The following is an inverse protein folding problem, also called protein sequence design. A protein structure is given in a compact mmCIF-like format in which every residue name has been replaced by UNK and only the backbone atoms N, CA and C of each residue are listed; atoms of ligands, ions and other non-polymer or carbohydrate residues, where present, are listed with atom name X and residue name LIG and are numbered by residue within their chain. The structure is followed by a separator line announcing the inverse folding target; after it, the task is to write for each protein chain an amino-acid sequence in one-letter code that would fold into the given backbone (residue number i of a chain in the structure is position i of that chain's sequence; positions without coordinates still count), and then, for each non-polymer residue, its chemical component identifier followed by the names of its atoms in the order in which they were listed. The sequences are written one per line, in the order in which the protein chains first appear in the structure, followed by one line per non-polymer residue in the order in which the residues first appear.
data_IF_851504359190
#
_entry.id   IF_851504359190
#
_cell.length_a   1.000
_cell.length_b   1.000
_cell.length_c   1.000
_cell.angle_alpha   90.00
_cell.angle_beta   90.00
_cell.angle_gamma   90.00
#
_symmetry.space_group_name_H-M   'P 1'
#
loop_
_entity.id
_entity.type
_entity.pdbx_description
1 polymer ?
#
# COMPACT_ATOMS: atom_id res chain seq x y z
N UNK A 1 -9.64 13.92 20.89
CA UNK A 1 -9.76 13.04 19.77
C UNK A 1 -10.29 13.27 18.24
N UNK A 2 -11.11 13.59 17.80
CA UNK A 2 -12.07 14.26 16.77
C UNK A 2 -10.85 15.39 16.35
N UNK A 3 -10.58 16.60 16.88
CA UNK A 3 -9.81 17.53 16.32
C UNK A 3 -8.65 17.03 15.38
N UNK A 4 -7.77 15.86 16.35
CA UNK A 4 -6.50 15.77 15.82
C UNK A 4 -6.60 15.07 14.26
N UNK A 5 -7.92 13.97 14.19
CA UNK A 5 -8.63 13.53 13.26
C UNK A 5 -8.85 14.42 12.16
N UNK A 6 -9.51 15.58 12.36
CA UNK A 6 -10.09 16.38 11.47
C UNK A 6 -8.94 17.42 10.93
N UNK A 7 -8.10 17.59 11.81
CA UNK A 7 -6.54 18.03 11.49
C UNK A 7 -5.56 17.53 10.56
N UNK A 8 -4.92 16.02 11.28
CA UNK A 8 -4.64 15.15 10.21
C UNK A 8 -5.30 14.85 8.58
N UNK A 9 -6.24 15.06 8.40
CA UNK A 9 -7.24 15.04 7.17
C UNK A 9 -6.86 16.32 6.76
N UNK A 10 -6.95 17.53 6.90
CA UNK A 10 -6.52 19.08 6.13
C UNK A 10 -4.83 19.09 6.45
N UNK A 11 -4.04 18.75 6.95
CA UNK A 11 -3.12 18.00 6.74
C UNK A 11 -2.89 17.96 5.30
N UNK A 12 -3.40 16.31 5.14
CA UNK A 12 -2.71 15.70 4.43
C UNK A 12 -3.99 15.92 2.76
N UNK A 13 -4.53 16.41 3.04
CA UNK A 13 -5.59 17.37 1.94
C UNK A 13 -4.74 18.62 1.19
N UNK A 14 -4.27 19.58 2.31
CA UNK A 14 -3.36 20.65 1.85
C UNK A 14 -2.09 20.21 0.88
N UNK A 15 -1.59 19.12 1.79
CA UNK A 15 -0.51 18.82 1.27
C UNK A 15 -0.18 18.10 0.09
N UNK A 16 -1.53 17.14 -0.40
CA UNK A 16 -1.34 16.86 -1.86
C UNK A 16 -2.77 18.35 -2.50
N UNK A 17 -2.71 19.42 -2.49
CA UNK A 17 -2.67 20.13 -3.22
C UNK A 17 -2.06 20.90 -3.67
N UNK A 18 -0.88 21.15 -2.44
CA UNK A 18 0.43 22.12 -2.83
C UNK A 18 1.37 20.73 -3.89
N UNK A 19 1.30 19.39 -3.31
CA UNK A 19 2.22 18.64 -4.44
C UNK A 19 1.64 18.21 -5.93
N UNK A 20 0.27 19.12 -5.76
CA UNK A 20 -0.15 18.93 -7.47
C UNK A 20 -0.02 20.00 -7.90
N UNK A 21 -0.28 21.37 -6.95
CA UNK A 21 0.41 22.63 -7.90
C UNK A 21 2.06 22.71 -8.27
N UNK A 22 2.47 21.86 -7.93
CA UNK A 22 4.45 21.19 -8.13
C UNK A 22 4.74 20.78 -9.03
N UNK A 23 3.08 20.06 -10.01
CA UNK A 23 3.39 18.39 -10.62
C UNK A 23 4.05 17.59 -9.96
N UNK A 24 4.23 17.20 -8.58
CA UNK A 24 5.30 16.51 -7.88
C UNK A 24 4.29 14.77 -8.99
N UNK A 25 5.20 13.51 -9.08
CA UNK A 25 4.67 12.40 -9.12
C UNK A 25 3.72 11.76 -8.57
N UNK A 26 2.70 11.66 -8.69
CA UNK A 26 1.90 10.55 -7.66
C UNK A 26 0.80 11.53 -6.69
N UNK A 27 0.88 13.13 -7.16
CA UNK A 27 0.77 14.22 -5.73
C UNK A 27 -0.25 14.24 -4.39
N UNK A 28 -0.97 13.51 -4.76
CA UNK A 28 -2.18 13.29 -3.74
C UNK A 28 -1.43 12.02 -2.84
N UNK A 29 -0.63 11.30 -3.26
CA UNK A 29 -0.32 10.23 -1.90
C UNK A 29 1.21 11.01 -1.38
N UNK A 30 1.82 11.40 -2.52
CA UNK A 30 3.19 12.26 -1.94
C UNK A 30 2.76 13.22 -1.20
N UNK A 31 2.13 14.17 -1.33
CA UNK A 31 1.76 15.58 -0.72
C UNK A 31 1.26 15.16 0.71
N UNK A 32 0.36 14.08 0.64
CA UNK A 32 -0.40 13.52 2.11
C UNK A 32 0.84 12.71 2.61
N UNK A 33 1.83 12.49 2.35
CA UNK A 33 2.70 11.62 3.13
C UNK A 33 3.94 12.67 3.55
N UNK A 34 4.40 13.79 3.07
CA UNK A 34 5.50 14.27 3.21
C UNK A 34 4.72 15.56 4.44
N UNK A 35 3.98 16.09 4.08
CA UNK A 35 3.04 17.35 5.01
C UNK A 35 2.81 16.36 5.95
N UNK A 36 2.51 14.93 5.99
CA UNK A 36 1.89 14.32 7.44
C UNK A 36 3.33 14.44 8.41
N UNK A 37 4.16 13.98 7.48
CA UNK A 37 5.92 13.38 8.40
C UNK A 37 6.23 14.35 8.62
N UNK A 38 6.24 15.66 8.21
CA UNK A 38 7.03 16.66 8.63
C UNK A 38 6.39 17.72 10.14
N UNK A 39 4.80 17.35 9.68
CA UNK A 39 3.95 17.87 10.57
C UNK A 39 4.30 17.09 11.83
N UNK A 40 4.50 15.70 11.88
CA UNK A 40 4.74 14.88 12.85
C UNK A 40 5.82 14.91 13.46
N UNK A 41 6.95 14.99 12.76
CA UNK A 41 8.45 15.28 13.08
C UNK A 41 8.42 16.89 13.69
N UNK A 42 7.45 17.72 13.57
CA UNK A 42 7.82 19.19 14.49
C UNK A 42 6.55 18.80 15.45
N UNK A 43 6.57 18.08 15.94
CA UNK A 43 4.78 17.70 17.28
C UNK A 43 4.34 17.96 17.16
N UNK A 44 3.37 18.28 15.93
CA UNK A 44 2.31 18.51 15.61
C UNK A 44 1.22 16.96 15.31
N UNK A 45 0.30 16.86 16.50
CA UNK A 45 -0.20 15.51 16.77
C UNK A 45 -1.20 15.18 15.52
N UNK A 46 -1.01 14.93 14.66
CA UNK A 46 -2.05 14.83 13.23
C UNK A 46 -2.29 13.06 13.00
N UNK A 47 -3.08 12.63 13.94
CA UNK A 47 -3.19 10.98 14.18
C UNK A 47 -4.10 11.04 12.78
N UNK A 48 -4.85 9.62 12.38
CA UNK A 48 -5.66 9.28 11.68
C UNK A 48 -6.59 8.10 12.46
N UNK A 49 -7.44 7.71 12.13
CA UNK A 49 -8.51 7.06 12.73
C UNK A 49 -8.30 5.74 12.21
N UNK A 50 -8.52 4.59 12.75
CA UNK A 50 -8.47 3.17 12.40
C UNK A 50 -8.93 3.11 11.01
N UNK A 51 -10.44 3.00 11.19
CA UNK A 51 -11.25 3.26 9.83
C UNK A 51 -11.04 3.50 9.15
N UNK A 52 -10.53 4.76 8.78
CA UNK A 52 -9.78 5.38 7.59
C UNK A 52 -8.85 4.70 6.71
N UNK A 53 -7.86 3.85 7.49
CA UNK A 53 -6.85 2.66 6.67
C UNK A 53 -7.81 2.21 5.68
N UNK A 54 -9.05 1.00 6.17
CA UNK A 54 -9.70 0.27 6.61
C UNK A 54 -10.39 0.93 4.66
N UNK A 55 -10.90 2.20 5.08
CA UNK A 55 -11.74 2.69 3.80
C UNK A 55 -11.05 3.24 2.55
N UNK A 56 -9.84 3.59 3.09
CA UNK A 56 -8.97 3.59 1.63
C UNK A 56 -8.43 2.22 0.96
N UNK A 57 -8.36 1.90 2.14
CA UNK A 57 -7.52 0.25 1.29
C UNK A 57 -9.39 -0.82 0.81
N UNK A 58 -10.22 -0.74 1.31
CA UNK A 58 -11.37 -0.93 0.18
C UNK A 58 -11.41 -0.11 -1.02
N UNK A 59 -11.34 1.30 -0.94
CA UNK A 59 -11.74 2.13 -2.35
C UNK A 59 -10.47 1.44 -3.53
N UNK A 60 -9.44 1.62 -2.45
CA UNK A 60 -7.58 0.72 -3.67
C UNK A 60 -8.39 -0.20 -3.72
N UNK A 61 -8.48 -1.50 -3.00
CA UNK A 61 -8.85 -2.83 -3.38
C UNK A 61 -9.79 -2.78 -4.67
N UNK A 62 -11.46 -1.72 -4.40
CA UNK A 62 -11.86 -1.97 -5.30
C UNK A 62 -11.24 -1.81 -7.17
N UNK A 63 -10.59 -0.45 -6.60
CA UNK A 63 -10.44 0.46 -8.00
C UNK A 63 -8.85 -1.04 -8.91
N UNK A 64 -8.21 -1.43 -7.99
CA UNK A 64 -7.30 -2.20 -8.24
C UNK A 64 -7.86 -3.32 -9.16
N UNK A 65 -9.10 -4.05 -8.39
CA UNK A 65 -9.83 -5.22 -8.78
C UNK A 65 -10.49 -5.58 -10.15
N UNK A 66 -11.08 -3.81 -10.12
CA UNK A 66 -11.82 -3.52 -11.52
C UNK A 66 -10.61 -3.56 -12.81
N UNK A 67 -9.38 -3.48 -12.52
CA UNK A 67 -8.27 -3.43 -13.55
C UNK A 67 -7.87 -4.62 -14.26
N UNK A 68 -8.41 -6.40 -13.21
CA UNK A 68 -8.54 -7.63 -13.74
C UNK A 68 -9.55 -7.93 -14.81
N UNK A 69 -8.83 -7.98 -16.56
CA UNK A 69 -9.86 -7.88 -16.93
C UNK A 69 -9.05 -9.19 -17.76
N UNK A 70 -9.49 -10.22 -18.79
CA UNK A 70 -9.36 -11.31 -19.44
C UNK A 70 -7.85 -10.71 -19.93
N UNK A 71 -7.62 -9.83 -20.54
CA UNK A 71 -6.58 -9.59 -21.58
C UNK A 71 -5.30 -9.09 -20.22
N UNK A 72 -5.74 -8.75 -19.08
CA UNK A 72 -4.87 -8.07 -18.45
C UNK A 72 -4.51 -10.05 -17.56
N UNK A 73 -5.35 -10.78 -17.83
CA UNK A 73 -5.02 -11.94 -17.17
C UNK A 73 -3.97 -12.61 -18.12
N UNK A 74 -4.29 -12.86 -19.13
CA UNK A 74 -3.25 -13.49 -20.26
C UNK A 74 -1.92 -12.75 -19.65
N UNK A 75 -1.89 -11.48 -20.24
CA UNK A 75 -0.41 -11.12 -19.72
C UNK A 75 0.09 -11.28 -18.46
N UNK A 76 -0.70 -11.62 -17.20
CA UNK A 76 -0.09 -12.15 -15.69
C UNK A 76 0.41 -13.32 -15.86
N UNK A 77 -0.74 -14.32 -17.10
CA UNK A 77 0.15 -15.64 -17.18
C UNK A 77 1.12 -15.85 -18.00
N UNK A 78 1.47 -14.94 -19.02
CA UNK A 78 2.48 -15.02 -19.78
C UNK A 78 3.91 -14.52 -18.93
N UNK A 79 3.45 -13.57 -18.40
CA UNK A 79 4.68 -13.00 -17.32
C UNK A 79 4.80 -13.40 -15.97
N UNK A 80 4.04 -15.00 -15.66
CA UNK A 80 4.46 -15.50 -14.47
C UNK A 80 5.78 -15.80 -13.91
N UNK A 81 6.67 -15.99 -14.99
CA UNK A 81 7.80 -16.57 -14.50
C UNK A 81 8.38 -15.64 -14.18
N UNK A 82 8.23 -14.28 -14.58
CA UNK A 82 8.74 -12.37 -13.89
C UNK A 82 8.29 -12.73 -12.77
N UNK A 83 7.07 -12.63 -12.18
CA UNK A 83 6.31 -12.59 -11.32
C UNK A 83 7.19 -13.31 -9.91
N UNK A 84 6.93 -14.76 -10.53
CA UNK A 84 7.42 -15.50 -9.39
C UNK A 84 8.72 -15.29 -9.32
N UNK A 85 9.90 -15.11 -10.44
CA UNK A 85 11.24 -14.65 -10.10
C UNK A 85 11.09 -13.46 -9.28
N UNK A 86 10.76 -12.46 -9.28
CA UNK A 86 10.76 -11.41 -8.92
C UNK A 86 10.05 -11.86 -7.37
N UNK A 87 9.29 -12.70 -7.02
CA UNK A 87 8.63 -12.66 -5.78
C UNK A 87 10.09 -13.92 -4.79
N UNK A 88 10.53 -13.98 -5.73
CA UNK A 88 11.64 -15.08 -4.94
C UNK A 88 12.88 -14.19 -4.94
N UNK A 89 13.22 -13.08 -5.54
CA UNK A 89 13.99 -12.95 -5.62
C UNK A 89 13.88 -11.91 -4.53
N UNK A 90 12.73 -11.04 -4.01
CA UNK A 90 12.71 -10.53 -3.18
C UNK A 90 12.63 -10.86 -1.55
N UNK A 91 12.03 -12.41 -1.56
CA UNK A 91 12.64 -13.04 0.05
C UNK A 91 13.85 -13.41 -0.20
N UNK A 92 14.97 -13.16 -0.88
CA UNK A 92 15.84 -13.70 -1.04
C UNK A 92 16.91 -12.36 -0.89
N UNK A 93 16.63 -11.15 -1.02
CA UNK A 93 17.11 -10.08 -0.39
C UNK A 93 16.27 -9.99 0.67
N UNK A 94 14.98 -10.33 1.19
CA UNK A 94 15.28 -9.60 2.41
C UNK A 94 15.67 -11.22 3.44
N UNK A 95 15.76 -11.90 3.68
CA UNK A 95 17.09 -12.40 4.17
C UNK A 95 18.39 -12.18 4.08
N UNK A 96 19.08 -11.31 2.80
CA UNK A 96 20.18 -10.98 2.74
C UNK A 96 20.03 -9.81 3.38
N UNK A 97 19.11 -8.97 3.18
CA UNK A 97 18.85 -7.69 4.51
C UNK A 97 18.99 -8.02 6.26
N UNK A 98 18.45 -9.09 6.14
CA UNK A 98 17.84 -9.40 7.63
C UNK A 98 19.88 -10.22 8.26
N UNK A 99 20.66 -10.54 6.83
CA UNK A 99 22.14 -10.95 7.72
C UNK A 99 22.83 -9.61 7.60
N UNK A 100 22.64 -8.72 6.65
CA UNK A 100 23.34 -7.21 6.88
C UNK A 100 23.12 -6.47 7.74
N UNK A 101 21.32 -6.70 8.61
CA UNK A 101 21.35 -5.36 9.28
C UNK A 101 21.82 -6.32 10.35
N UNK A 102 21.74 -7.83 10.95
CA UNK A 102 22.10 -8.45 12.25
C UNK A 102 23.63 -8.05 12.40
N UNK A 103 24.36 -8.13 11.25
CA UNK A 103 25.78 -7.93 11.10
C UNK A 103 26.54 -6.62 11.47
N UNK A 104 25.62 -5.63 11.27
CA UNK A 104 25.78 -4.08 11.06
C UNK A 104 24.88 -3.13 12.21
N UNK A 105 24.17 -3.77 13.01
CA UNK A 105 22.85 -3.08 13.47
C UNK A 105 23.18 -3.30 15.02
N UNK A 106 24.45 -3.95 15.18
CA UNK A 106 24.41 -4.69 16.91
C UNK A 106 23.54 -5.20 17.25
N UNK A 107 21.77 -5.29 16.87
CA UNK A 107 20.57 -5.44 16.93
C UNK A 107 20.80 -7.30 17.33
N UNK A 108 19.61 -7.91 17.91
CA UNK A 108 19.34 -9.53 18.11
C UNK A 108 18.93 -10.16 16.56
N UNK A 109 19.18 -11.25 16.26
CA UNK A 109 18.51 -11.48 15.10
C UNK A 109 17.09 -11.31 14.69
N UNK A 110 16.33 -11.67 15.80
CA UNK A 110 15.23 -11.33 15.81
C UNK A 110 14.34 -9.78 14.97
N UNK A 111 15.13 -9.02 15.65
CA UNK A 111 14.75 -7.73 15.28
C UNK A 111 15.26 -7.79 13.91
N UNK A 112 16.34 -7.90 13.56
CA UNK A 112 17.07 -7.38 12.31
C UNK A 112 16.33 -8.67 10.94
N UNK A 113 15.64 -9.69 11.35
CA UNK A 113 14.91 -10.69 10.26
C UNK A 113 13.15 -9.84 10.41
N UNK A 114 12.67 -9.28 11.50
CA UNK A 114 11.32 -9.01 11.47
C UNK A 114 11.59 -7.37 10.85
N UNK A 115 12.50 -6.69 11.25
CA UNK A 115 12.81 -5.53 10.22
C UNK A 115 13.33 -5.81 8.99
N UNK A 116 13.66 -6.69 8.60
CA UNK A 116 14.11 -6.89 6.69
C UNK A 116 12.93 -7.77 6.19
N UNK A 117 12.50 -8.49 6.45
CA UNK A 117 11.37 -9.36 6.23
C UNK A 117 10.44 -8.60 5.42
N UNK A 118 9.96 -9.36 4.24
CA UNK A 118 8.77 -8.44 3.41
C UNK A 118 7.48 -9.19 4.18
N UNK A 119 6.56 -7.85 4.61
CA UNK A 119 5.20 -8.43 5.23
C UNK A 119 4.39 -6.68 5.63
N UNK A 120 3.49 -6.87 6.18
CA UNK A 120 2.66 -5.72 6.40
C UNK A 120 3.46 -5.51 8.00
N UNK A 121 3.70 -4.02 7.36
CA UNK A 121 4.50 -3.22 8.60
C UNK A 121 4.09 -3.72 10.30
N UNK A 122 2.43 -3.51 10.16
CA UNK A 122 1.81 -3.64 11.48
C UNK A 122 1.69 -5.31 12.41
N UNK A 123 1.39 -6.39 10.85
CA UNK A 123 1.98 -7.83 10.45
C UNK A 123 3.23 -8.39 11.82
N UNK A 124 3.98 -7.87 11.16
CA UNK A 124 5.36 -7.89 11.70
C UNK A 124 5.96 -8.01 12.92
N UNK A 125 5.09 -6.48 13.17
CA UNK A 125 5.45 -6.58 14.98
C UNK A 125 4.26 -7.24 15.82
N UNK A 126 3.43 -7.06 15.29
CA UNK A 126 1.97 -8.15 16.37
C UNK A 126 3.08 -9.50 16.18
N UNK A 127 3.82 -10.28 15.55
CA UNK A 127 4.60 -11.43 15.27
C UNK A 127 5.86 -11.35 15.98
N UNK A 128 6.25 -10.00 15.80
CA UNK A 128 8.05 -10.41 17.10
C UNK A 128 7.27 -10.11 18.27
N UNK A 129 6.46 -9.54 18.60
CA UNK A 129 6.05 -9.18 19.90
C UNK A 129 5.84 -10.59 20.64
N UNK A 130 5.10 -11.74 19.94
CA UNK A 130 5.42 -13.02 20.55
C UNK A 130 6.67 -13.88 20.56
N UNK A 131 7.91 -12.92 20.22
CA UNK A 131 9.67 -13.20 20.40
C UNK A 131 10.06 -12.64 21.14
N UNK A 132 10.98 -13.80 22.50
CA UNK A 132 11.74 -13.07 23.30
C UNK A 132 13.08 -12.19 22.74
N UNK A 133 13.44 -10.66 23.22
CA UNK A 133 14.14 -10.12 23.38
C UNK A 133 14.22 -9.14 21.55
N UNK A 134 12.48 -9.10 21.23
CA UNK A 134 12.54 -8.50 19.79
C UNK A 134 12.28 -6.47 19.97
N UNK A 135 13.31 -6.03 19.37
CA UNK A 135 12.67 -4.93 19.52
C UNK A 135 11.58 -4.01 18.65
N UNK A 136 10.51 -3.85 19.38
CA UNK A 136 9.44 -3.55 18.42
C UNK A 136 9.38 -2.30 17.85
N UNK A 137 9.83 -1.17 18.29
CA UNK A 137 9.84 0.32 18.14
C UNK A 137 11.14 0.15 16.76
N UNK A 138 11.93 -0.05 17.26
CA UNK A 138 12.92 -0.68 15.84
C UNK A 138 12.33 -1.11 14.80
N UNK A 139 11.66 -2.46 14.95
CA UNK A 139 11.31 -3.23 14.15
C UNK A 139 9.66 -1.96 13.32
N UNK A 140 9.15 -1.28 14.10
CA UNK A 140 8.32 -0.49 13.06
C UNK A 140 8.65 1.02 12.88
N UNK A 141 9.91 1.51 13.08
CA UNK A 141 10.25 2.55 12.70
C UNK A 141 10.98 1.98 11.12
N UNK A 142 11.64 1.18 11.26
CA UNK A 142 12.11 0.39 10.18
C UNK A 142 10.82 -0.02 8.77
N UNK A 143 10.03 -0.64 9.19
CA UNK A 143 8.63 -0.15 7.87
C UNK A 143 8.43 1.10 7.65
N UNK A 144 8.22 1.79 8.86
CA UNK A 144 7.93 3.17 8.20
C UNK A 144 8.93 3.72 7.47
N UNK A 145 10.16 3.98 7.81
CA UNK A 145 11.55 4.50 7.14
C UNK A 145 11.58 3.73 5.48
N UNK A 146 11.48 2.18 5.08
CA UNK A 146 11.37 1.78 4.06
C UNK A 146 10.13 2.48 3.13
N UNK A 147 8.85 2.44 3.61
CA UNK A 147 7.97 2.74 3.24
C UNK A 147 8.07 4.22 2.78
N UNK A 148 8.61 5.22 3.49
CA UNK A 148 8.76 6.23 3.06
C UNK A 148 9.87 6.90 2.31
N UNK A 149 11.02 6.04 2.09
CA UNK A 149 11.78 5.76 1.39
C UNK A 149 11.64 5.43 -0.14
N UNK A 150 10.53 4.68 -0.51
CA UNK A 150 10.49 3.57 -1.55
C UNK A 150 9.43 4.74 -2.17
N UNK A 151 8.11 5.12 -1.44
CA UNK A 151 6.91 6.10 -1.80
C UNK A 151 7.45 7.25 -2.75
N UNK A 152 8.79 8.24 -1.99
CA UNK A 152 9.45 9.54 -2.16
C UNK A 152 10.12 8.62 -3.63
N UNK A 153 11.12 7.83 -2.86
CA UNK A 153 12.49 7.47 -4.10
C UNK A 153 12.40 7.37 -5.77
N UNK A 154 11.06 6.26 -5.95
CA UNK A 154 10.92 5.49 -6.75
C UNK A 154 10.10 6.66 -7.92
N UNK A 155 8.94 7.31 -7.43
CA UNK A 155 8.45 7.78 -8.63
C UNK A 155 9.17 9.12 -8.75
N UNK A 156 9.86 9.84 -8.33
CA UNK A 156 11.33 10.24 -8.68
C UNK A 156 12.46 9.83 -9.42
N UNK A 157 12.50 8.75 -9.53
CA UNK A 157 13.60 7.82 -9.51
C UNK A 157 13.36 7.59 -12.00
N UNK A 158 11.50 7.12 -11.76
CA UNK A 158 11.20 6.46 -12.91
C UNK A 158 10.68 8.09 -13.80
N UNK A 159 10.85 9.71 -13.05
CA UNK A 159 10.21 10.57 -13.76
C UNK A 159 11.99 10.68 -13.97
N UNK A 160 12.79 11.40 -13.38
CA UNK A 160 13.99 11.44 -14.00
C UNK A 160 14.43 10.63 -15.21
N UNK A 161 14.29 9.24 -14.73
CA UNK A 161 14.81 8.44 -15.92
C UNK A 161 14.23 7.99 -17.12
N UNK A 162 12.54 9.20 -16.84
CA UNK A 162 11.87 9.12 -18.08
C UNK A 162 11.62 8.03 -18.70
N UNK A 163 11.74 7.46 -17.50
CA UNK A 163 11.07 5.51 -17.95
C UNK A 163 9.32 5.68 -17.98
N UNK A 164 8.42 5.86 -19.07
CA UNK A 164 7.18 5.53 -19.16
C UNK A 164 7.24 4.26 -19.53
N UNK A 165 6.04 4.15 -18.32
CA UNK A 165 5.32 2.65 -18.66
C UNK A 165 5.05 2.50 -20.68
N UNK A 166 5.34 1.77 -21.66
CA UNK A 166 4.84 1.86 -22.87
C UNK A 166 3.68 1.50 -22.43
N UNK A 167 2.53 2.52 -22.29
CA UNK A 167 0.74 2.18 -21.97
C UNK A 167 0.76 1.43 -23.75
N UNK A 168 0.35 0.16 -23.38
CA UNK A 168 -0.17 -0.40 -24.13
C UNK A 168 -1.77 0.11 -23.70
N UNK A 169 -2.22 0.71 -24.11
CA UNK A 169 -3.81 1.19 -24.18
C UNK A 169 -4.39 1.16 -23.25
N UNK A 170 -3.89 1.02 -21.61
CA UNK A 170 -4.58 0.58 -20.70
C UNK A 170 -5.58 2.05 -20.17
N UNK A 171 -4.96 2.84 -20.78
CA UNK A 171 -6.52 4.58 -20.23
C UNK A 171 -6.97 4.20 -21.38
N UNK A 172 -6.76 4.31 -23.25
CA UNK A 172 -7.37 4.18 -24.29
C UNK A 172 -8.64 3.12 -24.27
N UNK A 173 -8.19 1.73 -23.43
CA UNK A 173 -9.23 0.90 -23.75
C UNK A 173 -9.12 0.40 -21.98
N UNK A 174 -9.70 1.07 -21.26
CA UNK A 174 -9.91 1.07 -19.94
C UNK A 174 -11.86 0.20 -20.50
N UNK A 175 -11.79 -0.90 -20.04
CA UNK A 175 -13.03 -1.79 -20.16
C UNK A 175 -14.16 -0.99 -19.38
N UNK A 176 -14.08 -0.23 -18.49
CA UNK A 176 -14.79 0.35 -17.83
C UNK A 176 -14.73 2.09 -17.53
N UNK A 177 -14.98 2.76 -18.66
CA UNK A 177 -15.42 4.36 -18.22
C UNK A 177 -16.60 4.32 -17.48
N UNK A 178 -15.81 4.85 -16.15
CA UNK A 178 -16.86 5.21 -15.25
C UNK A 178 -17.58 6.64 -15.69
N UNK A 179 -18.61 6.32 -16.57
CA UNK A 179 -19.15 7.84 -16.78
C UNK A 179 -20.19 8.35 -15.49
N UNK A 180 -20.42 8.81 -14.57
CA UNK A 180 -20.51 9.28 -13.73
C UNK A 180 -22.64 9.44 -13.69
N UNK A 181 -22.82 9.63 -14.97
CA UNK A 181 -24.17 9.01 -15.46
C UNK A 181 -24.62 7.24 -15.12
N UNK A 182 -23.94 6.49 -15.03
CA UNK A 182 -24.26 5.01 -15.05
C UNK A 182 -24.12 4.35 -13.50
N UNK A 183 -24.36 5.38 -12.30
CA UNK A 183 -24.00 4.97 -11.40
C UNK A 183 -25.28 3.80 -10.96
N UNK A 184 -25.54 2.74 -11.74
CA UNK A 184 -26.20 1.40 -11.29
C UNK A 184 -27.04 1.29 -10.19
N UNK A 185 -27.51 0.17 -9.76
CA UNK A 185 -27.49 -0.38 -8.13
C UNK A 185 -26.53 -1.77 -7.91
N UNK A 186 -25.58 -1.61 -9.65
CA UNK A 186 -24.74 -2.88 -9.48
C UNK A 186 -23.76 -2.72 -8.73
N UNK A 187 -23.37 -0.83 -8.90
CA UNK A 187 -21.98 -0.25 -8.00
C UNK A 187 -22.07 -0.74 -6.19
N UNK A 188 -23.36 -0.13 -6.28
CA UNK A 188 -23.63 -0.12 -4.26
C UNK A 188 -23.43 -1.96 -3.89
N UNK A 189 -23.67 -2.94 -5.06
CA UNK A 189 -24.08 -3.90 -4.73
C UNK A 189 -22.46 -4.47 -4.62
N UNK A 190 -21.62 -4.02 -5.35
CA UNK A 190 -20.31 -4.43 -5.50
C UNK A 190 -19.39 -3.89 -4.16
N UNK A 191 -19.47 -2.71 -4.07
CA UNK A 191 -19.08 -1.71 -2.51
C UNK A 191 -19.79 -2.94 -1.36
N UNK A 192 -20.90 -3.50 -1.32
CA UNK A 192 -21.36 -4.28 -0.39
C UNK A 192 -21.06 -5.54 0.04
N UNK A 193 -20.55 -6.46 -1.59
CA UNK A 193 -20.11 -7.65 -1.41
C UNK A 193 -18.72 -7.46 -1.13
N UNK A 194 -17.47 -6.30 -1.45
CA UNK A 194 -16.37 -6.18 -1.00
C UNK A 194 -16.25 -5.86 0.30
N UNK A 195 -17.67 -5.56 0.68
CA UNK A 195 -17.02 -5.11 2.45
C UNK A 195 -16.86 -6.28 2.85
N UNK A 196 -17.87 -7.30 2.50
CA UNK A 196 -18.35 -8.64 2.99
C UNK A 196 -17.23 -9.25 2.60
N UNK A 197 -16.30 -9.24 1.97
CA UNK A 197 -15.37 -9.51 1.86
C UNK A 197 -14.20 -9.68 2.14
N UNK A 198 -13.89 -8.47 2.22
CA UNK A 198 -13.04 -8.13 3.47
C UNK A 198 -13.29 -8.19 4.72
N UNK A 199 -14.61 -8.06 5.68
CA UNK A 199 -14.90 -8.49 6.73
C UNK A 199 -14.35 -10.27 7.21
N UNK A 200 -14.60 -10.64 5.96
CA UNK A 200 -14.51 -12.29 5.96
C UNK A 200 -12.62 -12.76 5.88
N UNK A 201 -12.42 -12.21 5.21
CA UNK A 201 -10.58 -12.29 5.21
C UNK A 201 -10.18 -11.39 6.84
N UNK A 202 -10.88 -10.39 6.93
CA UNK A 202 -10.71 -10.02 8.37
C UNK A 202 -10.38 -11.53 9.15
N UNK A 203 -11.64 -11.77 9.44
CA UNK A 203 -12.08 -13.00 10.67
C UNK A 203 -11.20 -13.82 10.45
N UNK A 204 -10.47 -14.44 9.18
CA UNK A 204 -9.19 -15.17 8.95
C UNK A 204 -7.95 -14.90 9.61
N UNK A 205 -8.13 -13.13 9.94
CA UNK A 205 -6.80 -12.54 10.21
C UNK A 205 -5.86 -12.62 9.09
N UNK A 206 -5.98 -12.31 7.82
CA UNK A 206 -5.44 -12.55 6.99
C UNK A 206 -4.65 -11.16 6.69
N UNK A 207 -3.21 -11.38 6.46
CA UNK A 207 -2.37 -9.88 6.12
C UNK A 207 -3.04 -8.83 5.35
N UNK A 208 -3.08 -7.87 5.39
CA UNK A 208 -4.00 -6.53 4.89
C UNK A 208 -5.43 -7.12 4.22
N UNK A 209 -6.01 -7.90 5.12
CA UNK A 209 -7.74 -8.03 4.23
C UNK A 209 -8.35 -7.20 3.41
N UNK A 210 -8.69 -6.45 4.05
CA UNK A 210 -9.23 -5.43 3.57
C UNK A 210 -8.97 -5.02 2.04
N UNK A 211 -7.64 -4.84 1.75
CA UNK A 211 -7.37 -4.89 0.74
C UNK A 211 -7.04 -5.74 -0.11
N UNK A 212 -6.50 -6.92 0.51
CA UNK A 212 -6.90 -8.03 -0.27
C UNK A 212 -8.16 -8.85 -0.16
N UNK A 213 -9.28 -8.55 0.39
CA UNK A 213 -10.90 -8.88 -0.38
C UNK A 213 -11.37 -8.47 -0.87
N UNK A 214 -11.16 -7.03 -1.24
CA UNK A 214 -11.65 -6.04 -2.02
C UNK A 214 -11.43 -6.60 -3.28
N UNK A 215 -10.20 -6.15 -3.40
CA UNK A 215 -9.43 -6.61 -4.74
C UNK A 215 -10.28 -8.05 -5.35
N UNK A 216 -9.73 -8.70 -4.60
CA UNK A 216 -9.98 -10.67 -5.33
C UNK A 216 -11.22 -10.75 -5.19
N UNK A 217 -12.22 -10.10 -4.55
CA UNK A 217 -13.89 -10.35 -4.95
C UNK A 217 -14.00 -9.52 -6.19
N UNK A 218 -13.54 -7.76 -6.17
CA UNK A 218 -13.97 -7.30 -7.49
C UNK A 218 -12.94 -7.81 -8.71
N UNK A 219 -12.12 -8.58 -8.81
CA UNK A 219 -11.24 -9.13 -9.92
C UNK A 219 -12.21 -10.82 -10.18
N UNK A 220 -12.52 -11.18 -9.22
CA UNK A 220 -13.21 -12.40 -9.30
C UNK A 220 -14.64 -12.11 -10.32
N UNK A 221 -15.38 -10.83 -10.24
CA UNK A 221 -16.27 -10.35 -10.64
C UNK A 221 -16.13 -9.75 -11.63
N UNK A 222 -15.20 -9.35 -12.12
CA UNK A 222 -14.65 -9.01 -13.70
C UNK A 222 -14.16 -9.35 -14.46
N UNK A 223 -13.56 -10.48 -13.98
CA UNK A 223 -12.64 -11.54 -15.04
C UNK A 223 -13.63 -12.46 -15.68
#
# INVERSE_FOLDING_TARGET
MIKQYALGFGIALAGAFIANAFGMPIPWMLGALIFTAICRILGVNNGAHKNFRKTGQLIVGVSIGLYFSPQVNEVLIDQSLYIIAGSVSTVFLSIAGAWFLYKFSHQNFTTAYFASTVGGASEMVVIAERKANANLPLIASAHSLRILIVVVSIPFIYQYLRIHGDLIDMGSNLPVKISITDIDWYFFLLFACAIVAGFLLQKIRFPNAWLVGTMLFTAVLTS
#
